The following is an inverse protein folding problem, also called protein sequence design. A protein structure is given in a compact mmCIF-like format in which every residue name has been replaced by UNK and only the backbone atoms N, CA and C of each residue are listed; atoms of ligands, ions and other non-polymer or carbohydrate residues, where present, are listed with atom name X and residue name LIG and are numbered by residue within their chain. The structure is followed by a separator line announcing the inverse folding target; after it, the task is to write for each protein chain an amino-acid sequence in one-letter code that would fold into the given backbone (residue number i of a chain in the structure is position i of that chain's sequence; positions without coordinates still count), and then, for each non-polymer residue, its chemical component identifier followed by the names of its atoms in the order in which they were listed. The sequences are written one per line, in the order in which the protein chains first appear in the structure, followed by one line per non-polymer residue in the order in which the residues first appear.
data_IF_048874835645
#
_entry.id   IF_048874835645
#
_cell.length_a   1.000
_cell.length_b   1.000
_cell.length_c   1.000
_cell.angle_alpha   90.00
_cell.angle_beta   90.00
_cell.angle_gamma   90.00
#
_symmetry.space_group_name_H-M   'P 1'
#
loop_
_entity.id
_entity.type
_entity.pdbx_description
1 polymer ?
#
# COMPACT_ATOMS: atom_id res chain seq x y z
N UNK A 1 54.97 50.96 6.43
CA UNK A 1 53.78 49.85 6.17
C UNK A 1 53.50 48.35 6.70
N UNK A 2 53.50 47.82 7.66
CA UNK A 2 54.02 46.40 8.16
C UNK A 2 52.46 45.84 7.82
N UNK A 3 51.94 44.95 6.93
CA UNK A 3 51.10 43.67 7.61
C UNK A 3 51.49 42.92 8.69
N UNK A 4 50.27 42.91 9.28
CA UNK A 4 50.32 41.48 10.39
C UNK A 4 49.10 40.48 9.91
N UNK A 5 49.41 39.12 9.60
CA UNK A 5 48.19 38.27 9.01
C UNK A 5 47.85 37.73 10.73
N UNK A 6 46.41 37.78 10.97
CA UNK A 6 46.31 37.30 12.31
C UNK A 6 45.50 36.15 11.85
N UNK A 7 46.28 34.49 12.08
CA UNK A 7 45.48 33.67 11.86
C UNK A 7 45.06 32.86 13.04
N UNK A 8 43.60 32.83 12.92
CA UNK A 8 42.35 31.91 13.66
C UNK A 8 42.49 30.54 13.51
N UNK A 9 43.32 30.18 14.13
CA UNK A 9 43.44 28.46 14.48
C UNK A 9 42.26 27.98 15.37
N UNK A 10 40.93 27.50 14.86
CA UNK A 10 39.81 26.64 15.58
C UNK A 10 40.37 25.56 15.92
N UNK A 11 40.52 25.43 17.12
CA UNK A 11 40.39 23.76 17.63
C UNK A 11 39.29 23.69 17.54
N UNK A 12 38.54 22.96 16.78
CA UNK A 12 37.03 22.11 16.74
C UNK A 12 38.06 20.85 17.85
N UNK A 13 37.66 21.26 19.18
CA UNK A 13 37.45 20.05 20.36
C UNK A 13 36.19 18.81 19.50
N UNK A 14 36.85 18.03 18.46
CA UNK A 14 35.70 17.10 18.34
C UNK A 14 35.41 16.00 19.44
N UNK A 15 34.43 16.39 20.02
CA UNK A 15 33.82 15.37 21.21
C UNK A 15 32.91 14.36 20.26
N UNK A 16 34.37 13.36 20.59
CA UNK A 16 34.32 11.91 20.11
C UNK A 16 33.34 11.22 21.25
N UNK A 17 32.06 11.23 21.02
CA UNK A 17 31.22 10.32 22.16
C UNK A 17 31.83 9.21 21.91
N UNK A 18 33.14 8.98 23.30
CA UNK A 18 33.29 7.91 23.75
C UNK A 18 32.05 6.54 23.37
N UNK A 19 32.23 6.24 22.35
CA UNK A 19 31.37 4.70 22.73
C UNK A 19 32.04 3.68 23.67
N UNK A 20 31.05 4.35 24.75
CA UNK A 20 31.22 3.49 26.27
C UNK A 20 31.13 1.91 26.11
N UNK A 21 31.87 0.92 25.96
CA UNK A 21 31.82 -0.54 25.29
C UNK A 21 31.12 -1.23 26.55
N UNK A 22 31.09 -0.79 27.76
CA UNK A 22 30.66 -1.43 28.72
C UNK A 22 29.49 -0.96 29.83
N UNK A 23 28.49 0.07 28.48
CA UNK A 23 27.28 0.51 28.82
C UNK A 23 26.51 0.10 27.92
N UNK A 24 24.85 0.21 28.59
CA UNK A 24 23.87 -0.56 27.43
C UNK A 24 22.44 -0.35 27.70
N UNK A 25 21.45 0.07 27.46
CA UNK A 25 20.78 0.53 27.97
C UNK A 25 20.14 1.87 26.92
N UNK A 26 18.66 2.39 27.53
CA UNK A 26 18.00 3.63 26.93
C UNK A 26 18.50 4.97 28.00
N UNK A 27 19.47 4.66 29.16
CA UNK A 27 20.53 5.95 29.68
C UNK A 27 21.63 6.32 28.75
N UNK A 28 21.79 5.07 27.82
CA UNK A 28 22.73 4.84 27.13
C UNK A 28 23.03 5.40 25.94
N UNK A 29 21.93 5.87 25.35
CA UNK A 29 21.79 6.20 23.76
C UNK A 29 20.97 4.78 23.06
N UNK A 30 20.74 4.03 23.89
CA UNK A 30 20.48 2.53 23.59
C UNK A 30 20.64 1.67 23.31
N UNK A 31 22.26 1.84 23.31
CA UNK A 31 23.67 0.70 23.27
C UNK A 31 23.32 -0.80 23.30
N UNK A 32 23.65 -1.51 22.63
CA UNK A 32 23.37 -3.15 23.27
C UNK A 32 24.63 -3.87 23.29
N UNK A 33 25.07 -4.66 24.39
CA UNK A 33 26.03 -5.18 24.55
C UNK A 33 26.47 -5.64 23.61
N UNK A 34 27.77 -6.32 23.56
CA UNK A 34 28.69 -6.79 22.83
C UNK A 34 29.40 -8.18 23.33
N UNK A 35 29.51 -9.23 22.52
CA UNK A 35 30.23 -10.39 23.00
C UNK A 35 29.28 -11.00 24.04
N UNK A 36 28.06 -11.56 23.78
CA UNK A 36 27.33 -12.36 24.38
C UNK A 36 27.04 -11.81 25.45
N UNK A 37 27.12 -10.67 26.13
CA UNK A 37 27.25 -9.95 27.39
C UNK A 37 25.36 -10.24 27.36
N UNK A 38 25.12 -9.89 28.59
CA UNK A 38 23.47 -8.98 29.07
C UNK A 38 23.84 -7.84 29.54
N UNK A 39 23.04 -7.28 29.59
CA UNK A 39 22.34 -5.54 29.95
C UNK A 39 21.62 -5.96 30.83
N UNK A 40 22.27 -5.36 31.93
CA UNK A 40 21.85 -5.07 33.59
C UNK A 40 20.86 -4.47 33.89
N UNK A 41 19.93 -4.29 34.68
CA UNK A 41 18.76 -3.18 34.93
C UNK A 41 19.60 -1.51 35.59
N UNK A 42 20.93 -1.92 35.42
CA UNK A 42 21.86 -0.58 35.63
C UNK A 42 22.42 0.19 34.75
N UNK A 43 22.08 -0.70 33.72
CA UNK A 43 22.87 0.02 32.14
C UNK A 43 24.38 -0.45 32.33
N UNK A 44 24.76 -1.86 32.92
CA UNK A 44 25.87 -2.37 32.58
C UNK A 44 26.17 -3.54 31.97
N UNK A 45 27.07 -4.03 31.04
CA UNK A 45 27.31 -5.08 30.06
C UNK A 45 27.98 -6.26 30.56
N UNK A 46 27.96 -7.06 30.82
CA UNK A 46 28.24 -8.14 31.07
C UNK A 46 28.06 -9.37 31.24
N UNK A 47 28.72 -10.74 31.61
CA UNK A 47 28.42 -12.29 31.49
C UNK A 47 28.39 -12.90 32.84
N UNK A 48 28.07 -12.07 33.89
CA UNK A 48 27.82 -12.55 35.61
C UNK A 48 26.15 -13.15 35.71
N UNK A 49 25.99 -13.77 36.83
CA UNK A 49 24.23 -13.87 37.19
C UNK A 49 24.14 -12.24 37.22
N UNK A 50 24.99 -11.34 38.15
CA UNK A 50 24.08 -9.65 38.32
C UNK A 50 23.57 -9.01 36.98
N UNK A 51 24.17 -9.56 35.96
CA UNK A 51 24.06 -8.94 34.81
C UNK A 51 22.81 -9.80 33.51
N UNK A 52 23.05 -10.99 33.94
CA UNK A 52 22.41 -11.64 33.30
C UNK A 52 21.18 -12.48 33.94
N UNK A 53 20.51 -11.67 34.92
CA UNK A 53 19.74 -12.49 36.10
C UNK A 53 18.24 -12.06 34.62
N UNK A 54 17.60 -13.01 34.79
CA UNK A 54 16.14 -13.05 33.87
C UNK A 54 15.43 -12.57 34.45
N UNK A 55 15.06 -12.44 35.64
CA UNK A 55 14.15 -11.35 36.19
C UNK A 55 14.65 -9.75 36.56
N UNK A 56 15.40 -9.61 36.14
CA UNK A 56 15.97 -7.85 36.12
C UNK A 56 16.72 -7.69 34.82
N UNK A 57 17.56 -8.06 34.15
CA UNK A 57 18.33 -7.90 32.90
C UNK A 57 17.17 -7.69 31.74
N UNK A 58 18.11 -6.30 30.78
CA UNK A 58 17.15 -5.47 29.86
C UNK A 58 17.15 -6.33 28.42
N UNK A 59 16.32 -7.06 28.45
CA UNK A 59 16.49 -8.01 27.26
C UNK A 59 17.31 -7.47 25.74
N UNK A 60 16.14 -6.01 25.03
CA UNK A 60 16.35 -5.89 23.94
C UNK A 60 17.63 -5.39 23.69
N UNK A 61 18.74 -4.95 25.29
CA UNK A 61 19.93 -4.36 24.60
C UNK A 61 20.89 -5.45 25.45
N UNK A 62 20.45 -6.12 25.04
CA UNK A 62 21.83 -7.50 25.43
C UNK A 62 21.40 -7.93 24.10
N UNK A 63 23.30 -8.49 24.43
CA UNK A 63 23.77 -9.26 23.09
C UNK A 63 22.66 -10.42 22.54
N UNK A 64 22.86 -10.46 21.23
CA UNK A 64 21.86 -11.49 20.83
C UNK A 64 22.26 -13.33 21.38
N UNK A 65 23.59 -13.83 21.84
CA UNK A 65 23.69 -14.72 22.02
C UNK A 65 23.76 -14.98 23.68
N UNK A 66 23.47 -13.89 24.53
CA UNK A 66 23.51 -13.48 26.10
C UNK A 66 22.42 -14.44 26.18
N UNK A 67 22.53 -14.99 27.38
CA UNK A 67 21.56 -15.45 28.44
C UNK A 67 19.93 -14.87 28.52
N UNK A 68 19.90 -13.11 28.68
CA UNK A 68 19.61 -12.75 28.40
C UNK A 68 18.93 -12.01 27.04
N UNK A 69 19.32 -12.37 26.25
CA UNK A 69 18.79 -12.40 25.15
C UNK A 69 17.46 -12.30 24.28
N UNK A 70 16.72 -11.61 24.37
CA UNK A 70 15.39 -12.09 23.98
C UNK A 70 14.93 -13.30 23.05
N UNK A 71 14.62 -13.84 23.53
CA UNK A 71 13.86 -15.41 22.92
C UNK A 71 13.76 -15.05 21.73
N UNK A 72 14.34 -15.90 20.49
CA UNK A 72 14.28 -15.52 18.54
C UNK A 72 12.97 -16.71 19.02
N UNK A 73 11.88 -16.71 19.48
CA UNK A 73 10.30 -16.59 19.48
C UNK A 73 9.76 -15.59 18.80
N UNK A 74 10.40 -15.45 17.43
CA UNK A 74 9.28 -14.21 17.22
C UNK A 74 7.81 -14.76 17.26
N UNK A 75 6.94 -14.18 18.57
CA UNK A 75 5.68 -14.78 18.88
C UNK A 75 5.35 -15.64 17.73
N UNK A 76 4.97 -17.12 17.80
CA UNK A 76 4.37 -17.47 16.59
C UNK A 76 3.21 -16.82 16.22
N UNK A 77 3.31 -16.23 14.95
CA UNK A 77 2.04 -15.30 14.61
C UNK A 77 1.21 -16.04 14.01
N UNK A 78 0.11 -15.83 15.59
CA UNK A 78 -1.50 -16.60 15.47
C UNK A 78 -2.01 -16.06 14.63
N UNK A 79 -1.42 -16.03 13.49
CA UNK A 79 -2.63 -14.80 12.12
C UNK A 79 -4.16 -15.22 12.41
N UNK A 80 -4.81 -14.31 12.86
CA UNK A 80 -6.28 -13.75 13.11
C UNK A 80 -6.95 -14.12 11.93
N UNK A 81 -8.31 -14.98 12.16
CA UNK A 81 -9.13 -15.17 11.20
C UNK A 81 -9.80 -13.64 10.33
N UNK A 82 -9.69 -12.79 10.93
CA UNK A 82 -10.57 -11.17 10.73
C UNK A 82 -8.85 -10.54 9.96
N UNK A 83 -9.40 -9.67 9.30
CA UNK A 83 -7.99 -8.80 8.94
C UNK A 83 -7.00 -8.37 10.31
N UNK A 84 -6.04 -8.53 10.90
CA UNK A 84 -5.88 -8.09 11.83
C UNK A 84 -5.92 -6.98 12.49
N UNK A 85 -5.78 -7.12 14.15
CA UNK A 85 -6.01 -5.92 15.06
C UNK A 85 -4.44 -5.79 15.01
N UNK A 86 -3.74 -5.55 13.69
CA UNK A 86 -1.96 -5.37 13.39
C UNK A 86 -1.83 -3.68 13.16
N UNK A 87 -3.25 -3.07 12.93
CA UNK A 87 -3.63 -1.79 12.79
C UNK A 87 -3.46 -0.99 14.24
N UNK A 88 -3.26 -1.60 15.07
CA UNK A 88 -2.93 -0.56 16.32
C UNK A 88 -2.14 -0.82 17.22
N UNK A 89 -1.13 0.00 17.88
CA UNK A 89 0.01 -0.02 18.49
C UNK A 89 0.00 0.98 19.58
N UNK A 90 0.94 1.03 20.33
CA UNK A 90 1.18 1.85 21.85
C UNK A 90 0.76 1.87 22.63
N UNK A 91 1.24 3.10 23.68
CA UNK A 91 0.93 2.73 25.56
C UNK A 91 -0.47 2.32 25.50
N UNK A 92 -1.32 2.92 24.59
CA UNK A 92 -2.89 2.76 25.18
C UNK A 92 -3.26 1.71 24.39
N UNK A 93 -2.60 0.63 23.55
CA UNK A 93 -3.40 -0.11 22.79
C UNK A 93 -2.44 -1.84 23.58
N UNK A 94 -1.86 -1.25 24.69
CA UNK A 94 -1.45 -2.84 26.08
C UNK A 94 0.65 -2.94 25.32
N UNK A 95 0.70 -1.63 24.39
CA UNK A 95 1.73 -1.72 24.59
C UNK A 95 2.46 -2.61 23.51
N UNK A 96 1.21 -2.98 22.01
CA UNK A 96 1.58 -3.51 20.94
C UNK A 96 2.62 -2.54 19.73
N UNK A 97 3.46 -3.13 19.20
CA UNK A 97 4.62 -2.67 18.24
C UNK A 97 3.88 -2.88 16.80
N UNK A 98 3.78 -1.81 16.09
CA UNK A 98 3.36 -2.55 14.62
C UNK A 98 4.46 -3.00 13.77
N UNK A 99 4.08 -4.57 13.02
CA UNK A 99 4.32 -5.45 12.63
C UNK A 99 4.92 -4.52 11.11
N UNK A 100 6.24 -4.89 10.83
CA UNK A 100 7.06 -4.51 9.85
C UNK A 100 7.30 -5.47 8.81
N UNK A 101 6.36 -4.86 7.61
CA UNK A 101 5.74 -5.49 6.47
C UNK A 101 6.80 -5.25 5.12
N UNK A 102 7.68 -6.04 4.70
CA UNK A 102 8.78 -5.42 3.43
C UNK A 102 10.10 -5.57 3.84
N UNK A 103 10.51 -5.83 3.15
CA UNK A 103 12.46 -5.68 3.04
C UNK A 103 12.93 -4.65 4.02
N UNK A 104 12.56 -3.58 4.88
CA UNK A 104 12.81 -2.54 5.57
C UNK A 104 11.88 -2.43 6.48
N UNK A 105 10.51 -3.36 6.55
CA UNK A 105 9.32 -2.82 7.17
C UNK A 105 8.83 -1.62 6.65
N UNK A 106 8.41 -1.12 5.96
CA UNK A 106 8.05 -0.01 5.22
C UNK A 106 6.58 0.50 5.41
N UNK A 107 5.79 -1.27 5.32
CA UNK A 107 4.71 -0.57 5.67
C UNK A 107 4.61 -1.39 6.78
N UNK A 108 3.63 -0.93 7.89
CA UNK A 108 3.55 -1.29 9.02
C UNK A 108 4.55 -0.96 10.20
N UNK A 109 5.28 0.30 9.82
CA UNK A 109 6.45 0.84 10.14
C UNK A 109 5.94 1.51 11.59
N UNK A 110 5.62 2.57 11.62
CA UNK A 110 5.15 3.53 12.22
C UNK A 110 3.60 3.78 13.04
N UNK A 111 4.42 4.20 14.30
CA UNK A 111 3.10 3.95 15.28
C UNK A 111 2.64 5.72 15.55
N UNK A 112 1.39 5.94 14.65
CA UNK A 112 0.81 7.18 14.74
C UNK A 112 0.40 7.38 15.85
N UNK A 113 0.15 8.92 16.23
CA UNK A 113 0.15 9.65 17.44
C UNK A 113 -1.63 8.76 17.91
N UNK A 114 -2.19 8.48 16.94
CA UNK A 114 -3.58 7.62 17.12
C UNK A 114 -3.48 6.49 17.50
N UNK A 115 -2.26 5.85 17.58
CA UNK A 115 -2.31 4.69 17.94
C UNK A 115 -2.29 3.09 16.77
N UNK A 116 -1.81 4.02 15.57
CA UNK A 116 -2.26 3.14 14.34
C UNK A 116 -1.24 2.78 13.75
N UNK A 117 -1.14 1.81 13.07
CA UNK A 117 -0.26 1.37 12.27
C UNK A 117 0.36 1.58 10.69
N UNK A 118 1.01 2.16 10.55
CA UNK A 118 1.10 2.52 8.97
C UNK A 118 2.65 3.21 8.59
N UNK A 119 2.37 3.81 7.46
CA UNK A 119 1.71 3.37 6.01
C UNK A 119 1.75 1.74 6.08
N UNK A 120 0.29 1.95 5.71
CA UNK A 120 -0.40 -0.03 5.14
C UNK A 120 -0.27 -0.16 3.83
N UNK A 121 -0.02 0.29 3.15
CA UNK A 121 0.37 0.56 1.30
C UNK A 121 1.11 1.59 0.82
N UNK A 122 1.77 1.51 -0.03
CA UNK A 122 2.57 2.35 -0.80
C UNK A 122 1.39 3.53 -1.52
N UNK A 123 0.20 3.62 -1.01
CA UNK A 123 -0.81 4.69 -1.32
C UNK A 123 -1.17 5.38 0.04
N UNK A 124 -0.37 5.29 0.96
CA UNK A 124 -1.07 6.05 2.06
C UNK A 124 0.50 6.77 2.32
N UNK A 125 0.12 8.43 2.93
CA UNK A 125 1.01 8.81 3.01
C UNK A 125 2.04 8.47 4.42
N UNK A 126 2.88 7.91 4.38
CA UNK A 126 3.86 8.24 5.63
C UNK A 126 3.89 9.07 6.87
N UNK A 127 3.71 10.54 6.46
CA UNK A 127 4.06 11.35 7.33
C UNK A 127 2.50 11.30 8.30
N UNK A 128 1.23 10.86 7.93
CA UNK A 128 -0.07 10.29 8.63
C UNK A 128 0.62 9.42 9.79
N UNK A 129 1.41 8.65 9.70
CA UNK A 129 2.05 7.56 10.67
C UNK A 129 3.21 7.75 11.45
N UNK A 130 4.51 8.35 11.04
CA UNK A 130 5.77 8.69 11.18
C UNK A 130 5.53 9.70 11.26
N UNK A 131 7.47 10.14 11.96
CA UNK A 131 7.39 11.69 12.38
C UNK A 131 7.07 12.17 13.54
N UNK A 132 6.92 13.59 13.77
CA UNK A 132 6.23 14.15 14.49
C UNK A 132 5.03 13.53 15.33
N UNK A 133 4.62 13.18 16.75
CA UNK A 133 3.24 12.60 17.23
C UNK A 133 3.57 10.77 16.96
N UNK A 134 4.48 10.60 16.68
CA UNK A 134 4.69 9.18 16.21
C UNK A 134 4.97 8.33 17.97
N UNK A 135 4.34 7.28 18.38
CA UNK A 135 5.20 6.66 19.30
C UNK A 135 5.96 5.54 19.12
N UNK A 136 7.26 6.31 19.53
CA UNK A 136 8.62 5.75 19.51
C UNK A 136 8.65 4.98 20.15
N UNK A 137 9.36 3.40 20.24
CA UNK A 137 8.97 2.32 20.70
C UNK A 137 7.82 1.28 20.17
N UNK A 138 6.94 1.91 19.86
CA UNK A 138 5.75 0.95 18.99
C UNK A 138 5.88 0.92 17.43
N UNK A 139 6.74 1.93 16.76
CA UNK A 139 6.92 2.26 15.53
C UNK A 139 8.56 2.94 15.65
N UNK A 140 9.07 2.13 14.01
CA UNK A 140 10.43 3.45 13.71
C UNK A 140 10.10 4.38 13.44
N UNK A 141 9.75 5.66 14.08
CA UNK A 141 8.93 7.03 13.55
C UNK A 141 10.18 7.88 12.87
N UNK A 142 10.60 7.51 12.22
CA UNK A 142 11.56 7.83 10.97
C UNK A 142 10.89 7.62 9.54
N UNK A 143 11.19 8.65 8.73
CA UNK A 143 10.88 8.90 7.47
C UNK A 143 11.71 8.25 6.62
N UNK A 144 10.79 7.51 5.54
CA UNK A 144 11.90 6.28 4.46
C UNK A 144 11.10 6.65 3.62
N UNK A 145 11.81 6.61 2.25
CA UNK A 145 11.55 6.62 0.76
C UNK A 145 10.65 5.20 0.97
N UNK A 146 9.84 5.19 -0.14
CA UNK A 146 8.95 3.42 -0.74
C UNK A 146 9.86 2.67 -1.21
N UNK A 147 10.30 1.54 -0.87
CA UNK A 147 11.58 1.01 -1.11
C UNK A 147 10.87 0.62 -3.32
N UNK A 148 11.70 0.99 -3.82
CA UNK A 148 12.03 0.51 -4.96
C UNK A 148 10.84 -0.81 -5.26
N UNK A 149 10.03 -1.19 -6.37
CA UNK A 149 9.77 -2.67 -6.41
C UNK A 149 10.56 -3.25 -6.47
N UNK A 150 10.38 -5.04 -5.93
CA UNK A 150 11.68 -5.73 -5.76
C UNK A 150 11.48 -6.38 -7.24
N UNK A 151 12.94 -6.14 -8.40
CA UNK A 151 13.21 -6.57 -9.60
C UNK A 151 13.67 -8.01 -9.47
N UNK A 152 13.23 -9.12 -8.38
CA UNK A 152 13.70 -10.36 -8.68
C UNK A 152 12.43 -10.96 -8.87
N UNK A 153 12.44 -12.20 -9.55
CA UNK A 153 11.63 -13.06 -9.57
C UNK A 153 10.02 -12.98 -7.83
N UNK A 154 9.02 -12.98 -8.90
CA UNK A 154 8.05 -13.00 -7.41
C UNK A 154 8.27 -14.07 -6.69
N UNK A 155 8.49 -14.07 -5.54
CA UNK A 155 8.15 -15.19 -4.47
C UNK A 155 7.02 -16.05 -4.42
N UNK A 156 7.12 -17.36 -3.47
CA UNK A 156 6.27 -18.39 -3.18
C UNK A 156 4.67 -17.49 -2.88
N UNK A 157 3.74 -18.28 -3.28
CA UNK A 157 2.33 -17.69 -3.13
C UNK A 157 2.48 -17.53 -1.51
N UNK A 158 1.81 -16.46 -0.84
CA UNK A 158 1.39 -16.35 0.78
C UNK A 158 0.14 -16.81 1.17
N UNK A 159 0.21 -17.68 1.82
CA UNK A 159 -0.76 -18.19 2.92
C UNK A 159 -1.45 -17.61 3.68
N UNK A 160 -2.38 -18.15 4.36
CA UNK A 160 -3.69 -17.09 5.22
C UNK A 160 -2.56 -16.26 6.50
N UNK A 161 -3.04 -15.04 6.46
CA UNK A 161 -2.51 -14.62 7.70
C UNK A 161 -1.00 -14.26 7.11
N UNK A 162 -0.17 -14.70 6.21
CA UNK A 162 0.94 -14.21 5.76
C UNK A 162 0.64 -12.61 4.45
N UNK A 163 1.75 -11.86 4.85
CA UNK A 163 2.04 -11.22 3.90
C UNK A 163 2.14 -10.94 2.08
N UNK A 164 1.30 -10.04 1.69
CA UNK A 164 1.36 -10.08 0.12
C UNK A 164 1.49 -8.81 -0.46
N UNK A 165 1.14 -8.44 -1.47
CA UNK A 165 1.57 -7.34 -2.20
C UNK A 165 2.86 -7.00 -2.73
N UNK A 166 3.24 -5.72 -3.77
CA UNK A 166 4.25 -5.37 -4.51
C UNK A 166 5.05 -5.61 -3.89
N UNK A 167 5.42 -4.57 -1.91
CA UNK A 167 7.05 -5.06 -1.94
C UNK A 167 7.24 -6.23 -0.89
N UNK A 168 6.26 -6.61 -0.60
CA UNK A 168 6.93 -8.09 -0.49
C UNK A 168 7.14 -9.32 -1.42
N UNK A 169 6.45 -8.95 -2.90
CA UNK A 169 6.49 -9.43 -3.84
C UNK A 169 6.14 -10.99 -4.27
N UNK A 170 4.71 -10.73 -3.34
CA UNK A 170 4.39 -12.34 -2.79
C UNK A 170 2.43 -12.02 -3.32
N UNK A 171 2.19 -13.10 -4.19
CA UNK A 171 0.42 -13.45 -4.52
C UNK A 171 -0.09 -14.16 -2.98
N UNK A 172 -1.30 -13.83 -2.90
CA UNK A 172 -2.06 -15.01 -2.01
C UNK A 172 -2.45 -16.14 -2.70
N UNK A 173 -1.89 -17.10 -1.77
CA UNK A 173 -2.63 -18.39 -2.65
C UNK A 173 -3.87 -18.51 -2.95
N UNK A 174 -4.47 -19.08 -4.05
CA UNK A 174 -5.99 -19.72 -4.59
C UNK A 174 -6.66 -19.72 -3.32
N UNK A 175 -7.88 -18.94 -3.64
CA UNK A 175 -9.07 -18.90 -2.23
C UNK A 175 -8.54 -18.12 -1.29
N UNK A 176 -7.76 -16.92 -1.27
CA UNK A 176 -7.27 -16.26 -0.72
C UNK A 176 -7.08 -14.63 -1.10
N UNK A 177 -7.52 -13.56 -0.65
CA UNK A 177 -7.35 -12.21 -1.30
C UNK A 177 -6.14 -11.32 -0.20
N UNK A 178 -5.56 -10.59 -1.20
CA UNK A 178 -4.50 -9.64 -0.67
C UNK A 178 -5.41 -8.50 -0.14
N UNK A 179 -5.45 -8.46 1.13
CA UNK A 179 -6.34 -7.08 1.95
C UNK A 179 -5.81 -5.99 1.52
N UNK A 180 -6.28 -4.48 1.73
CA UNK A 180 -5.42 -3.64 1.27
C UNK A 180 -4.87 -3.04 2.56
N UNK A 181 -5.06 -3.69 3.61
CA UNK A 181 -3.61 -3.93 4.54
C UNK A 181 -2.31 -5.04 3.96
N UNK A 182 -2.34 -5.44 3.09
CA UNK A 182 -1.35 -6.81 2.79
C UNK A 182 -0.98 -7.95 3.39
N UNK A 183 -2.30 -8.54 3.95
CA UNK A 183 -1.95 -9.86 4.32
C UNK A 183 -3.34 -10.49 3.60
N UNK A 184 -2.74 -11.70 3.71
CA UNK A 184 -3.45 -12.27 2.79
C UNK A 184 -4.94 -13.44 3.52
N UNK A 185 -6.15 -13.17 3.11
CA UNK A 185 -6.90 -13.80 4.11
C UNK A 185 -8.20 -14.32 3.19
N UNK A 186 -9.30 -14.86 4.00
CA UNK A 186 -11.00 -14.69 3.36
C UNK A 186 -11.82 -13.70 4.13
N UNK A 187 -12.91 -13.69 3.33
CA UNK A 187 -14.17 -12.71 3.73
C UNK A 187 -14.17 -12.11 3.77
N UNK A 188 -15.46 -10.75 4.04
CA UNK A 188 -15.44 -9.72 3.46
C UNK A 188 -14.17 -8.74 3.88
N UNK A 189 -13.94 -8.78 4.97
CA UNK A 189 -12.45 -7.91 5.37
C UNK A 189 -11.12 -7.98 4.09
N UNK A 190 -11.14 -9.42 3.65
CA UNK A 190 -10.29 -9.43 2.90
C UNK A 190 -10.31 -9.18 1.17
N UNK A 191 -11.71 -9.57 0.96
CA UNK A 191 -12.46 -10.04 -0.16
C UNK A 191 -13.24 -9.20 -0.57
N UNK A 192 -13.54 -8.37 -1.64
CA UNK A 192 -14.08 -7.38 -1.64
C UNK A 192 -15.36 -8.21 -3.25
N UNK A 193 -16.48 -9.39 -2.64
CA UNK A 193 -16.47 -9.76 -3.94
C UNK A 193 -18.14 -9.80 -3.57
N UNK A 194 -18.97 -9.13 -2.63
CA UNK A 194 -20.36 -9.11 -1.82
C UNK A 194 -20.88 -8.88 -4.24
N UNK A 195 -20.87 -7.88 -4.07
CA UNK A 195 -21.12 -7.29 -5.45
C UNK A 195 -21.59 -8.32 -6.66
N UNK A 196 -20.77 -9.27 -6.71
CA UNK A 196 -20.74 -10.59 -7.68
C UNK A 196 -21.04 -11.60 -7.28
N UNK A 197 -21.21 -11.84 -5.54
CA UNK A 197 -21.81 -12.82 -5.07
C UNK A 197 -22.85 -12.77 -4.54
N UNK A 198 -23.50 -11.98 -4.22
CA UNK A 198 -24.84 -11.54 -3.73
C UNK A 198 -26.05 -11.02 -4.67
N UNK A 199 -25.22 -10.89 -6.24
CA UNK A 199 -26.32 -10.54 -7.15
C UNK A 199 -26.53 -11.21 -8.20
N UNK A 200 -27.55 -11.18 -9.05
CA UNK A 200 -27.55 -11.92 -10.47
C UNK A 200 -26.78 -10.53 -11.35
N UNK A 201 -26.36 -11.36 -12.47
CA UNK A 201 -25.85 -9.66 -13.55
C UNK A 201 -26.35 -10.37 -14.38
N UNK A 202 -27.34 -9.76 -15.68
CA UNK A 202 -27.15 -10.44 -17.03
C UNK A 202 -25.65 -10.17 -17.72
N UNK A 203 -25.01 -9.52 -16.84
CA UNK A 203 -23.66 -9.06 -17.81
C UNK A 203 -22.50 -8.57 -16.79
N UNK A 204 -21.42 -9.53 -16.71
CA UNK A 204 -20.37 -9.04 -16.26
C UNK A 204 -19.16 -8.82 -16.61
N UNK A 205 -18.38 -7.27 -17.01
CA UNK A 205 -16.97 -7.44 -17.33
C UNK A 205 -15.83 -6.52 -16.48
N UNK A 206 -14.61 -6.95 -17.13
CA UNK A 206 -14.04 -6.68 -15.85
C UNK A 206 -12.54 -6.41 -16.41
N UNK A 207 -12.28 -5.39 -16.50
CA UNK A 207 -11.06 -4.24 -17.45
C UNK A 207 -9.75 -4.68 -16.69
N UNK A 208 -8.56 -4.99 -17.44
CA UNK A 208 -7.72 -4.94 -16.84
C UNK A 208 -7.30 -4.06 -18.00
N UNK A 209 -6.22 -3.02 -17.12
CA UNK A 209 -5.05 -1.97 -18.16
C UNK A 209 -3.53 -3.28 -18.53
N UNK A 210 -3.45 -2.84 -19.39
CA UNK A 210 -2.02 -3.96 -20.18
C UNK A 210 -1.08 -3.36 -21.07
N UNK A 211 -0.57 -2.60 -20.53
CA UNK A 211 0.69 -2.06 -20.77
C UNK A 211 2.01 -2.24 -21.37
N UNK A 212 2.50 -2.13 -22.84
CA UNK A 212 4.08 -2.64 -22.84
C UNK A 212 4.99 -2.36 -21.59
N UNK A 213 5.85 -3.11 -22.33
CA UNK A 213 7.39 -2.36 -21.38
C UNK A 213 7.75 -1.07 -21.84
N UNK A 214 7.88 -0.45 -21.02
CA UNK A 214 8.29 1.85 -21.32
C UNK A 214 7.06 1.92 -22.49
N UNK A 215 5.80 1.82 -21.92
CA UNK A 215 4.60 3.07 -21.77
C UNK A 215 4.91 4.11 -21.58
N UNK A 216 4.11 4.68 -22.31
CA UNK A 216 4.66 6.19 -22.23
C UNK A 216 3.88 7.14 -20.62
N UNK A 217 3.05 6.26 -20.26
CA UNK A 217 2.23 6.90 -18.62
C UNK A 217 3.51 6.41 -17.43
N UNK A 218 4.36 5.45 -17.93
CA UNK A 218 5.42 4.82 -17.14
C UNK A 218 7.21 5.76 -16.94
N UNK A 219 7.17 6.03 -15.43
CA UNK A 219 9.03 6.28 -15.64
C UNK A 219 9.88 6.45 -16.29
N UNK A 220 10.18 5.23 -16.95
CA UNK A 220 11.20 4.43 -17.65
C UNK A 220 10.65 5.24 -19.09
N UNK A 221 9.26 5.49 -19.36
CA UNK A 221 9.47 6.31 -20.42
C UNK A 221 9.64 7.70 -20.51
N UNK A 222 9.63 8.31 -19.82
CA UNK A 222 9.50 9.80 -19.13
C UNK A 222 10.77 10.15 -18.38
N UNK A 223 12.23 10.46 -18.49
CA UNK A 223 13.13 10.63 -18.33
C UNK A 223 13.04 12.02 -17.58
N UNK A 224 13.57 12.15 -16.39
CA UNK A 224 13.50 13.31 -15.76
C UNK A 224 12.40 13.49 -14.64
N UNK A 225 11.72 12.64 -14.52
CA UNK A 225 10.27 12.34 -13.80
C UNK A 225 10.12 11.41 -12.97
N UNK A 226 9.24 11.59 -11.61
CA UNK A 226 9.03 10.53 -10.48
C UNK A 226 7.46 10.43 -10.73
N UNK A 227 6.89 9.23 -10.33
CA UNK A 227 5.75 8.93 -9.89
C UNK A 227 4.93 9.96 -9.45
N UNK A 228 3.72 10.15 -9.81
CA UNK A 228 3.08 11.35 -9.28
C UNK A 228 3.24 12.99 -10.26
N UNK A 229 4.40 12.89 -11.72
CA UNK A 229 4.24 14.22 -11.78
C UNK A 229 3.12 13.84 -13.60
N UNK A 230 3.42 15.38 -14.01
CA UNK A 230 2.51 15.33 -15.39
C UNK A 230 3.36 15.91 -16.35
N UNK A 231 3.03 15.11 -17.06
CA UNK A 231 3.93 15.40 -18.88
C UNK A 231 3.06 15.76 -19.82
N UNK A 232 3.13 16.64 -20.51
CA UNK A 232 2.71 16.71 -22.19
C UNK A 232 2.83 15.77 -23.28
N UNK A 233 2.00 15.03 -23.76
CA UNK A 233 2.53 13.88 -24.89
C UNK A 233 1.85 14.55 -25.68
N UNK A 234 1.90 14.02 -27.14
CA UNK A 234 1.61 14.39 -28.32
C UNK A 234 -0.01 13.68 -29.05
N UNK A 235 -0.73 14.31 -29.46
CA UNK A 235 -2.15 13.30 -30.17
C UNK A 235 -1.40 12.27 -31.26
N UNK A 236 -2.02 10.92 -31.37
CA UNK A 236 -1.19 10.07 -31.87
C UNK A 236 -1.35 10.78 -33.30
N UNK A 237 -2.71 11.03 -33.85
CA UNK A 237 -3.38 11.78 -35.29
C UNK A 237 -2.61 13.29 -35.38
N UNK A 238 -1.93 14.16 -34.28
CA UNK A 238 -1.91 15.28 -34.51
C UNK A 238 -1.02 16.07 -33.53
N UNK A 239 0.18 16.25 -34.72
CA UNK A 239 1.81 16.75 -33.88
C UNK A 239 1.22 18.36 -33.03
N UNK A 240 0.13 18.84 -33.56
CA UNK A 240 -0.38 20.04 -32.82
C UNK A 240 -1.25 20.25 -31.59
N UNK A 241 -1.75 19.10 -30.97
CA UNK A 241 -2.65 18.67 -29.87
C UNK A 241 -1.77 18.05 -29.10
N UNK A 242 -1.62 18.61 -27.67
CA UNK A 242 -1.19 17.94 -26.53
C UNK A 242 -2.13 17.70 -25.25
N UNK A 243 -1.87 16.48 -24.71
CA UNK A 243 -3.03 16.14 -23.43
C UNK A 243 -1.90 16.15 -22.85
N UNK A 244 -2.50 16.57 -21.34
CA UNK A 244 -1.71 16.19 -19.88
C UNK A 244 -1.89 14.55 -19.86
N UNK A 245 -0.70 13.92 -19.25
CA UNK A 245 -0.43 13.00 -19.23
C UNK A 245 0.64 12.60 -17.77
N UNK A 246 -0.45 12.11 -16.49
CA UNK A 246 -0.14 11.42 -15.84
C UNK A 246 1.17 10.61 -15.65
N UNK A 247 2.42 10.65 -14.74
CA UNK A 247 3.66 10.05 -15.04
C UNK A 247 3.25 8.57 -13.38
N UNK A 248 3.30 7.30 -13.85
CA UNK A 248 3.51 6.76 -12.51
C UNK A 248 4.87 5.49 -13.07
N UNK A 249 4.98 4.80 -11.75
CA UNK A 249 5.77 3.96 -11.52
C UNK A 249 5.86 2.20 -12.55
N UNK A 250 5.95 2.27 -12.79
CA UNK A 250 5.94 0.61 -14.15
C UNK A 250 4.84 -0.36 -13.11
N UNK A 251 4.03 -0.16 -14.08
CA UNK A 251 2.67 -1.21 -13.45
C UNK A 251 1.98 -1.94 -14.49
N UNK A 252 1.03 -2.85 -14.46
CA UNK A 252 0.64 -4.11 -14.97
C UNK A 252 0.86 -4.10 -16.21
N UNK A 253 2.45 -4.49 -16.57
CA UNK A 253 3.28 -4.75 -17.70
C UNK A 253 2.51 -6.18 -17.89
N UNK A 254 2.60 -6.28 -19.40
CA UNK A 254 1.86 -7.41 -20.15
C UNK A 254 2.18 -8.61 -19.98
N UNK A 255 1.72 -9.81 -19.28
CA UNK A 255 2.19 -10.91 -19.32
C UNK A 255 3.20 -11.07 -17.96
N UNK A 256 2.48 -9.94 -16.55
CA UNK A 256 3.31 -10.28 -15.18
C UNK A 256 2.57 -10.25 -14.53
N UNK A 257 2.46 -11.00 -13.63
CA UNK A 257 1.47 -11.68 -12.35
C UNK A 257 0.77 -9.98 -12.23
N UNK A 258 1.69 -8.83 -12.25
CA UNK A 258 1.04 -7.70 -11.44
C UNK A 258 -0.21 -7.33 -12.31
N UNK A 259 0.00 -7.86 -13.73
CA UNK A 259 -1.38 -7.45 -14.46
C UNK A 259 -2.72 -8.55 -14.75
N UNK A 260 -2.42 -9.56 -14.12
CA UNK A 260 -3.49 -10.53 -13.76
C UNK A 260 -4.36 -9.79 -12.81
N UNK A 261 -5.87 -10.20 -13.42
CA UNK A 261 -6.99 -9.94 -12.89
C UNK A 261 -6.99 -10.70 -11.55
N UNK A 262 -7.21 -10.45 -10.82
CA UNK A 262 -7.40 -11.04 -8.90
C UNK A 262 -8.59 -12.15 -9.69
N UNK A 263 -7.84 -13.22 -8.47
CA UNK A 263 -8.51 -14.54 -9.37
C UNK A 263 -10.11 -14.68 -8.31
N UNK A 264 -10.15 -14.23 -7.74
CA UNK A 264 -11.78 -14.00 -6.85
C UNK A 264 -12.58 -13.53 -8.02
N UNK A 265 -11.93 -12.40 -8.83
CA UNK A 265 -12.65 -11.89 -9.88
C UNK A 265 -13.01 -12.65 -10.92
N UNK A 266 -11.45 -13.18 -10.99
CA UNK A 266 -11.33 -13.87 -12.41
C UNK A 266 -12.34 -15.38 -12.53
N UNK A 267 -12.43 -16.06 -11.04
CA UNK A 267 -12.82 -17.60 -11.00
C UNK A 267 -14.36 -17.88 -10.89
N UNK A 268 -15.18 -15.93 -10.66
CA UNK A 268 -16.56 -16.07 -10.27
C UNK A 268 -17.51 -16.53 -11.50
N UNK A 269 -17.00 -16.38 -12.59
CA UNK A 269 -17.95 -16.11 -13.62
C UNK A 269 -18.97 -17.82 -14.06
N UNK A 270 -20.51 -17.59 -14.23
CA UNK A 270 -20.91 -18.10 -15.27
C UNK A 270 -20.73 -17.49 -16.55
N UNK A 271 -20.45 -15.98 -16.63
CA UNK A 271 -20.21 -15.51 -17.82
C UNK A 271 -19.70 -13.92 -17.85
N UNK A 272 -18.39 -13.83 -17.21
CA UNK A 272 -17.49 -12.82 -17.14
C UNK A 272 -17.01 -12.70 -18.75
N UNK A 273 -16.87 -11.66 -19.31
CA UNK A 273 -16.02 -11.34 -20.44
C UNK A 273 -15.00 -10.43 -20.32
N UNK A 274 -14.13 -10.69 -20.00
CA UNK A 274 -12.77 -9.96 -20.12
C UNK A 274 -12.48 -8.60 -21.49
N UNK A 275 -11.81 -7.55 -20.78
CA UNK A 275 -11.47 -7.10 -21.84
C UNK A 275 -9.96 -6.29 -21.35
N UNK A 276 -9.27 -6.01 -22.26
CA UNK A 276 -8.07 -5.68 -22.40
C UNK A 276 -8.27 -4.44 -22.70
N UNK A 277 -7.37 -3.72 -21.89
CA UNK A 277 -7.85 -2.16 -21.93
C UNK A 277 -6.22 -1.77 -22.62
N UNK A 278 -5.43 -1.02 -23.52
CA UNK A 278 -5.14 -0.33 -23.53
C UNK A 278 -5.05 1.48 -23.46
N UNK A 279 -3.95 2.06 -22.84
CA UNK A 279 -4.06 3.35 -22.22
C UNK A 279 -4.19 4.36 -23.50
N UNK A 280 -5.54 4.57 -24.17
CA UNK A 280 -6.39 5.59 -24.59
C UNK A 280 -7.17 6.94 -24.20
N UNK A 281 -6.23 7.49 -24.00
CA UNK A 281 -7.02 9.06 -23.34
C UNK A 281 -7.21 9.79 -24.23
N UNK A 282 -7.04 10.31 -25.49
CA UNK A 282 -7.30 10.46 -26.73
C UNK A 282 -8.49 10.10 -27.57
N UNK A 283 -9.25 9.17 -26.99
CA UNK A 283 -10.73 8.26 -27.24
C UNK A 283 -10.26 8.13 -28.87
N UNK A 284 -8.91 7.51 -29.52
CA UNK A 284 -9.11 7.13 -30.87
C UNK A 284 -9.53 5.88 -31.28
N UNK A 285 -9.71 4.89 -29.90
CA UNK A 285 -10.37 3.47 -30.65
C UNK A 285 -11.21 3.03 -29.08
N UNK A 286 -12.29 2.37 -29.39
CA UNK A 286 -13.01 1.97 -28.80
C UNK A 286 -13.24 0.80 -28.41
N UNK A 287 -12.84 0.10 -27.12
CA UNK A 287 -12.87 -1.29 -27.18
C UNK A 287 -14.38 -1.64 -27.79
N UNK A 288 -14.47 -3.28 -27.57
CA UNK A 288 -15.58 -4.16 -27.75
C UNK A 288 -16.58 -3.53 -27.44
N UNK A 289 -16.47 -3.40 -25.86
CA UNK A 289 -17.32 -3.58 -24.82
C UNK A 289 -18.44 -2.40 -25.30
N UNK A 290 -18.99 -1.67 -25.51
CA UNK A 290 -20.19 -0.97 -26.17
C UNK A 290 -20.66 -1.67 -26.97
N UNK A 291 -20.45 -2.08 -27.81
CA UNK A 291 -20.86 -3.31 -29.00
C UNK A 291 -21.36 -4.18 -27.90
N UNK A 292 -20.90 -5.21 -27.20
CA UNK A 292 -21.35 -6.02 -26.14
C UNK A 292 -22.38 -5.61 -24.96
N UNK A 293 -22.24 -4.35 -25.01
CA UNK A 293 -23.56 -3.81 -24.34
C UNK A 293 -25.06 -3.97 -24.80
N UNK A 294 -24.46 -2.67 -25.76
CA UNK A 294 -25.67 -2.36 -26.91
C UNK A 294 -26.15 -3.74 -27.12
N UNK A 295 -25.74 -4.67 -28.00
CA UNK A 295 -26.19 -6.18 -28.60
C UNK A 295 -26.65 -6.92 -27.29
N UNK A 296 -26.94 -6.52 -25.94
CA UNK A 296 -27.33 -7.28 -25.05
C UNK A 296 -28.55 -6.50 -24.55
N UNK A 297 -28.59 -5.24 -24.87
CA UNK A 297 -29.89 -4.20 -24.40
C UNK A 297 -29.44 -3.69 -23.33
N UNK A 298 -27.92 -2.96 -22.64
CA UNK A 298 -27.85 -2.71 -21.49
C UNK A 298 -27.65 -1.40 -21.70
N UNK A 299 -28.54 -0.72 -20.31
CA UNK A 299 -28.40 0.34 -20.56
C UNK A 299 -28.21 1.50 -19.19
N UNK A 300 -27.77 0.30 -18.19
CA UNK A 300 -27.65 0.57 -16.85
C UNK A 300 -26.74 -0.20 -16.54
N UNK A 301 -24.97 1.01 -16.35
CA UNK A 301 -24.06 0.51 -15.70
C UNK A 301 -23.50 0.85 -14.51
N UNK A 302 -22.83 -0.86 -13.61
CA UNK A 302 -22.63 -0.55 -12.25
C UNK A 302 -20.81 -0.38 -12.20
N UNK A 303 -20.73 0.37 -12.20
CA UNK A 303 -19.11 0.90 -11.97
C UNK A 303 -18.19 0.48 -10.71
N UNK A 304 -17.48 -0.10 -10.18
CA UNK A 304 -16.67 -0.79 -9.18
C UNK A 304 -15.02 -0.45 -9.58
N UNK A 305 -14.27 -1.13 -8.58
CA UNK A 305 -13.02 -1.23 -8.65
C UNK A 305 -11.74 0.19 -8.81
N UNK A 306 -10.54 -0.23 -9.31
CA UNK A 306 -9.86 0.56 -8.86
C UNK A 306 -9.10 1.20 -10.30
N UNK A 307 -8.59 2.77 -10.15
CA UNK A 307 -8.60 3.65 -9.18
C UNK A 307 -9.74 4.38 -9.20
N UNK A 308 -9.76 5.44 -8.32
CA UNK A 308 -11.26 6.34 -8.13
C UNK A 308 -10.92 7.57 -8.61
N UNK A 309 -9.85 7.97 -8.79
CA UNK A 309 -9.48 8.99 -9.39
C UNK A 309 -8.85 8.80 -11.06
N UNK A 310 -8.27 7.81 -11.29
CA UNK A 310 -8.20 7.57 -13.18
C UNK A 310 -9.57 6.28 -13.95
N UNK A 311 -9.43 5.53 -13.71
CA UNK A 311 -9.97 4.55 -14.55
C UNK A 311 -11.67 4.33 -14.01
N UNK A 312 -11.81 4.47 -13.01
CA UNK A 312 -12.97 4.44 -12.54
C UNK A 312 -14.33 5.77 -13.11
N UNK A 313 -13.39 6.96 -13.02
CA UNK A 313 -13.95 8.02 -13.56
C UNK A 313 -13.92 7.99 -15.11
N UNK A 314 -12.80 7.76 -15.95
CA UNK A 314 -12.81 7.84 -17.12
C UNK A 314 -13.96 6.83 -17.42
N UNK A 315 -14.15 5.41 -17.32
CA UNK A 315 -14.78 4.54 -17.76
C UNK A 315 -16.81 5.08 -17.62
N UNK A 316 -16.39 5.65 -15.83
CA UNK A 316 -18.18 5.91 -15.78
C UNK A 316 -18.58 7.50 -16.67
N UNK A 317 -17.68 8.65 -17.33
CA UNK A 317 -17.91 9.64 -17.71
C UNK A 317 -17.99 8.97 -19.15
N UNK A 318 -17.71 8.49 -19.75
CA UNK A 318 -17.44 8.16 -20.43
C UNK A 318 -18.66 7.09 -20.76
N UNK A 319 -18.95 6.50 -20.12
CA UNK A 319 -20.74 5.77 -20.07
C UNK A 319 -21.82 6.57 -20.06
N UNK A 320 -21.47 7.92 -19.18
CA UNK A 320 -22.28 8.68 -19.27
C UNK A 320 -22.37 9.62 -20.90
N UNK A 321 -21.13 9.64 -21.42
CA UNK A 321 -21.30 10.51 -22.87
C UNK A 321 -21.87 9.51 -24.19
N UNK A 322 -22.13 8.40 -24.18
CA UNK A 322 -22.38 7.39 -24.56
C UNK A 322 -24.02 7.02 -24.28
N UNK A 323 -24.64 7.57 -23.36
CA UNK A 323 -26.23 7.92 -22.79
C UNK A 323 -26.53 6.41 -21.96
N UNK A 324 -26.02 5.40 -21.20
CA UNK A 324 -26.23 5.20 -20.23
C UNK A 324 -26.34 5.33 -19.01
N UNK A 325 -27.05 5.13 -18.16
CA UNK A 325 -27.37 5.49 -16.88
C UNK A 325 -25.94 4.65 -15.79
N UNK A 326 -25.49 5.57 -15.14
CA UNK A 326 -24.05 5.27 -14.59
C UNK A 326 -24.43 5.28 -12.97
N UNK A 327 -24.07 4.43 -12.22
CA UNK A 327 -23.84 3.71 -10.83
C UNK A 327 -22.51 3.48 -10.85
N UNK A 328 -21.52 4.97 -10.15
CA UNK A 328 -20.45 4.09 -9.19
C UNK A 328 -20.79 3.33 -7.44
N UNK A 329 -20.31 2.63 -7.34
CA UNK A 329 -20.59 1.86 -5.90
C UNK A 329 -19.52 2.37 -5.31
N UNK A 330 -19.47 3.70 -4.53
CA UNK A 330 -18.37 4.13 -3.35
C UNK A 330 -17.71 3.64 -2.72
N UNK A 331 -18.10 2.30 -1.96
CA UNK A 331 -17.47 2.30 -0.83
C UNK A 331 -17.25 0.17 -1.90
N UNK A 332 -17.12 0.13 -3.02
CA UNK A 332 -16.35 -0.72 -3.69
C UNK A 332 -15.19 0.11 -4.87
N UNK A 333 -14.79 1.68 -4.72
CA UNK A 333 -13.60 2.03 -5.11
C UNK A 333 -12.57 2.08 -4.08
N UNK A 334 -10.99 2.67 -4.67
CA UNK A 334 -10.79 2.93 -4.04
C UNK A 334 -9.42 3.55 -4.33
N UNK A 335 -8.41 4.82 -3.65
CA UNK A 335 -7.81 5.19 -4.57
C UNK A 335 -6.37 5.64 -3.66
N UNK A 336 -5.47 6.63 -4.22
CA UNK A 336 -3.95 6.84 -3.47
C UNK A 336 -4.66 7.25 -2.13
N UNK A 337 -5.49 8.95 -2.06
CA UNK A 337 -5.99 9.18 -0.40
C UNK A 337 -7.66 9.07 -0.66
N UNK A 338 -7.98 9.98 0.82
CA UNK A 338 -9.03 10.09 0.68
C UNK A 338 -9.59 11.56 -0.17
N UNK A 339 -8.66 12.42 -0.39
CA UNK A 339 -9.05 13.64 -0.89
C UNK A 339 -9.00 13.55 -2.36
N UNK A 340 -7.91 12.44 -2.81
CA UNK A 340 -8.34 12.34 -4.10
C UNK A 340 -9.79 11.57 -4.94
N UNK A 341 -10.04 10.91 -3.80
CA UNK A 341 -11.74 9.93 -3.73
C UNK A 341 -12.64 10.75 -3.12
N UNK A 342 -12.71 12.10 -2.83
CA UNK A 342 -13.62 13.04 -2.67
C UNK A 342 -13.53 14.28 -3.53
N UNK A 343 -12.70 13.88 -4.36
CA UNK A 343 -12.75 14.99 -5.57
C UNK A 343 -13.19 14.34 -6.83
N UNK A 344 -12.51 13.46 -7.40
CA UNK A 344 -12.99 12.04 -8.24
C UNK A 344 -14.62 11.92 -8.15
N UNK A 345 -14.79 11.65 -6.62
CA UNK A 345 -16.42 11.73 -6.62
C UNK A 345 -17.14 12.58 -6.86
N UNK A 346 -16.54 14.25 -6.32
CA UNK A 346 -17.44 15.67 -6.80
C UNK A 346 -17.35 15.50 -8.19
N UNK A 347 -16.54 15.45 -8.88
CA UNK A 347 -16.38 15.14 -9.96
C UNK A 347 -17.42 14.29 -11.12
N UNK A 348 -17.58 12.91 -10.69
CA UNK A 348 -18.62 12.22 -10.66
C UNK A 348 -20.13 12.90 -10.97
N UNK A 349 -20.70 12.91 -9.38
CA UNK A 349 -21.32 14.00 -9.64
C UNK A 349 -22.02 15.08 -10.47
N UNK A 350 -20.89 15.90 -10.55
CA UNK A 350 -21.20 17.13 -11.20
C UNK A 350 -21.43 16.62 -13.24
N UNK A 351 -20.65 14.97 -13.11
CA UNK A 351 -21.04 14.51 -15.11
C UNK A 351 -22.30 13.50 -14.66
N UNK A 352 -23.49 14.05 -13.44
CA UNK A 352 -24.34 13.11 -13.29
C UNK A 352 -24.16 11.47 -12.99
N UNK A 353 -23.15 11.07 -12.73
CA UNK A 353 -23.02 9.78 -12.43
C UNK A 353 -23.80 9.64 -11.02
N UNK A 354 -24.54 8.82 -10.55
CA UNK A 354 -25.18 8.36 -9.35
C UNK A 354 -23.91 7.79 -8.49
N UNK A 355 -23.77 8.52 -7.31
CA UNK A 355 -22.82 7.54 -6.56
C UNK A 355 -23.62 7.41 -5.21
N UNK A 356 -22.79 6.25 -4.88
CA UNK A 356 -24.04 5.59 -3.69
C UNK A 356 -22.85 4.25 -3.12
N UNK A 357 -23.18 4.00 -1.78
CA UNK A 357 -22.66 2.66 -1.12
C UNK A 357 -23.63 1.69 -1.74
N UNK A 358 -23.22 0.47 -1.48
CA UNK A 358 -23.40 -0.71 -1.80
C UNK A 358 -24.79 -0.98 -1.28
N UNK A 359 -24.38 -0.57 -0.24
CA UNK A 359 -25.70 -1.03 1.06
C UNK A 359 -27.01 0.13 0.46
N UNK A 360 -26.64 0.96 0.22
CA UNK A 360 -28.05 2.34 -0.56
C UNK A 360 -28.22 2.05 -1.33
N UNK A 361 -27.33 1.75 -2.42
CA UNK A 361 -27.61 1.42 -3.90
C UNK A 361 -29.02 0.02 -4.09
N UNK A 362 -28.35 -1.35 -2.74
CA UNK A 362 -29.46 -2.42 -2.28
C UNK A 362 -30.92 -2.03 -1.96
N UNK A 363 -31.13 -0.73 -1.27
CA UNK A 363 -31.96 -0.49 -1.07
C UNK A 363 -33.22 0.63 -1.87
N UNK A 364 -32.53 1.15 -2.79
CA UNK A 364 -32.88 2.15 -3.82
C UNK A 364 -33.53 1.10 -4.76
N UNK A 365 -32.92 -0.25 -5.21
CA UNK A 365 -33.28 -1.19 -6.25
C UNK A 365 -33.29 -2.67 -6.01
N UNK A 366 -34.61 -2.37 -4.76
CA UNK A 366 -34.75 -4.17 -4.52
C UNK A 366 -35.14 -5.13 -5.55
N UNK A 367 -35.50 -4.49 -6.73
CA UNK A 367 -35.92 -5.28 -7.73
C UNK A 367 -35.00 -6.00 -8.62
N UNK A 368 -33.88 -5.28 -8.76
CA UNK A 368 -32.59 -5.25 -9.53
C UNK A 368 -31.84 -6.33 -8.97
N UNK A 369 -32.07 -7.96 -8.58
CA UNK A 369 -31.03 -8.77 -8.50
C UNK A 369 -30.06 -9.10 -7.67
N UNK A 370 -31.24 -9.30 -6.44
CA UNK A 370 -30.17 -10.12 -5.35
C UNK A 370 -30.30 -11.64 -5.37
N UNK A 371 -29.92 -12.36 -5.37
CA UNK A 371 -29.92 -13.84 -5.44
C UNK A 371 -30.74 -14.89 -4.74
#
# INVERSE_FOLDING_TARGET
MKFAAVTILSLAAGVIAQIDPEHCGPKYGNLVCKDNNCCSQYGWCGSTKDHCDASSCLKSFSAPGSSCAPETTSPAQTFPASVPVIDVCGHAQGGVTCPGAGANGYFYRCCSSAGHCGPKNDIQDQSLYCGDGCQAGFGKCDNEKAPAEPTVARGPDAGEGETCGPIVNKKCKSGLCCSGSNFCGSGADFCGHKLIDDHHWPFIAASQDWHPEGHVSSTPAQPDTEPGDAVNITFVDSLLKQETQGVYADHYIAGTWRAETEDGVKNRPQYLEGFRTTDNNQYHQFTALVSKLTIRGIETLIITGLITNACAPGTSTVGIKLGYDVVLIEDATETISAEFKAEAVKGLKDCRVRVMDLTDWDIADPNRLRK
#
